data_IF_214945671015
#
_entry.id   IF_214945671015
#
_cell.length_a   1.000
_cell.length_b   1.000
_cell.length_c   1.000
_cell.angle_alpha   90.00
_cell.angle_beta   90.00
_cell.angle_gamma   90.00
#
_symmetry.space_group_name_H-M   'P 1'
#
loop_
_entity.id
_entity.type
_entity.pdbx_description
1 polymer ?
#
# COMPACT_ATOMS: atom_id res chain seq x y z
N UNK A 1 -5.34 -1.52 -17.78
CA UNK A 1 -5.96 -2.80 -16.95
C UNK A 1 -4.76 -4.39 -16.92
N UNK A 2 -4.81 -4.38 -18.24
CA UNK A 2 -3.40 -5.97 -18.39
C UNK A 2 -2.43 -5.89 -17.38
N UNK A 3 -1.42 -4.38 -17.58
CA UNK A 3 -0.52 -4.58 -16.25
C UNK A 3 0.00 -3.89 -15.26
N UNK A 4 -1.59 -3.88 -14.52
CA UNK A 4 -2.23 -3.40 -13.36
C UNK A 4 -1.83 -5.42 -12.58
N UNK A 5 -3.05 -5.92 -13.19
CA UNK A 5 -3.43 -7.47 -12.84
C UNK A 5 -1.89 -7.64 -12.98
N UNK A 6 -0.92 -7.65 -13.99
CA UNK A 6 0.27 -8.79 -13.53
C UNK A 6 1.58 -8.06 -12.61
N UNK A 7 0.85 -7.01 -12.50
CA UNK A 7 2.23 -6.48 -10.99
C UNK A 7 1.33 -6.93 -10.14
N UNK A 8 -0.01 -6.92 -9.37
CA UNK A 8 -0.67 -7.63 -8.38
C UNK A 8 -0.39 -9.39 -9.25
N UNK A 9 -0.46 -10.37 -9.97
CA UNK A 9 0.20 -11.24 -9.24
C UNK A 9 1.25 -11.68 -8.84
N UNK A 10 2.10 -10.84 -9.70
CA UNK A 10 3.64 -10.86 -8.98
C UNK A 10 3.98 -10.53 -7.79
N UNK A 11 3.49 -9.51 -7.63
CA UNK A 11 3.49 -9.25 -5.95
C UNK A 11 2.30 -10.23 -5.07
N UNK A 12 1.64 -10.99 -5.10
CA UNK A 12 1.40 -11.79 -4.66
C UNK A 12 1.92 -12.91 -4.35
N UNK A 13 2.40 -13.60 -5.85
CA UNK A 13 3.71 -14.78 -5.37
C UNK A 13 4.80 -14.28 -5.05
N UNK A 14 5.12 -13.00 -4.98
CA UNK A 14 6.40 -12.80 -4.20
C UNK A 14 6.11 -12.49 -2.71
N UNK A 15 5.00 -12.29 -2.19
CA UNK A 15 4.53 -12.79 -0.94
C UNK A 15 4.53 -14.17 -0.10
N UNK A 16 3.90 -15.05 -1.17
CA UNK A 16 4.47 -16.59 -0.80
C UNK A 16 5.67 -16.80 -0.74
N UNK A 17 6.90 -16.23 -1.40
CA UNK A 17 8.10 -16.94 -1.50
C UNK A 17 8.69 -16.17 -0.48
N UNK A 18 8.16 -14.86 0.80
CA UNK A 18 8.84 -14.57 1.63
C UNK A 18 9.67 -13.41 1.55
N UNK A 19 10.32 -12.80 2.16
CA UNK A 19 10.69 -11.33 2.18
C UNK A 19 11.80 -11.22 1.09
N UNK A 20 12.47 -12.28 1.02
CA UNK A 20 13.65 -12.12 -0.17
C UNK A 20 13.14 -12.08 -1.47
N UNK A 21 12.30 -12.84 -2.14
CA UNK A 21 11.57 -12.54 -2.81
C UNK A 21 10.59 -11.60 -3.36
N UNK A 22 10.09 -11.10 -2.24
CA UNK A 22 9.42 -9.80 -2.51
C UNK A 22 10.36 -8.33 -2.73
N UNK A 23 11.30 -8.69 -2.23
CA UNK A 23 12.87 -7.63 -2.26
C UNK A 23 12.94 -7.62 -3.50
N UNK A 24 13.45 -8.84 -4.30
CA UNK A 24 13.40 -9.14 -5.54
C UNK A 24 13.19 -8.63 -6.63
N UNK A 25 11.70 -8.97 -6.28
CA UNK A 25 10.55 -8.66 -7.46
C UNK A 25 9.87 -7.38 -7.21
N UNK A 26 10.67 -6.43 -6.00
CA UNK A 26 9.94 -5.43 -5.77
C UNK A 26 10.05 -4.27 -7.21
N UNK A 27 11.21 -4.17 -7.32
CA UNK A 27 11.66 -3.13 -8.94
C UNK A 27 10.62 -3.41 -9.76
N UNK A 28 10.72 -4.95 -10.05
CA UNK A 28 9.62 -5.79 -11.39
C UNK A 28 8.16 -5.32 -11.26
N UNK A 29 7.87 -5.45 -9.84
CA UNK A 29 6.30 -4.70 -9.20
C UNK A 29 6.10 -3.47 -9.70
N UNK A 30 6.57 -2.65 -8.76
CA UNK A 30 6.64 -1.25 -9.29
C UNK A 30 6.48 -0.73 -10.74
N UNK A 31 7.33 -1.55 -11.35
CA UNK A 31 7.76 -1.35 -13.26
C UNK A 31 6.24 -1.38 -14.20
N UNK A 32 5.49 -2.27 -13.53
CA UNK A 32 4.19 -2.75 -13.71
C UNK A 32 3.11 -1.82 -13.81
N UNK A 33 3.06 -1.39 -12.25
CA UNK A 33 2.18 -0.72 -12.18
C UNK A 33 2.43 1.00 -12.86
N UNK A 34 3.63 1.51 -12.49
CA UNK A 34 4.18 2.42 -13.89
C UNK A 34 3.47 2.74 -15.17
N UNK A 35 3.67 0.99 -15.62
CA UNK A 35 3.18 1.33 -17.03
C UNK A 35 2.09 1.20 -16.81
N UNK A 36 1.33 0.54 -15.87
CA UNK A 36 -0.09 0.79 -16.20
C UNK A 36 -0.83 2.23 -16.14
N UNK A 37 0.20 3.16 -15.41
CA UNK A 37 -0.05 4.77 -15.29
C UNK A 37 -0.12 5.34 -16.57
N UNK A 38 0.98 4.92 -16.98
CA UNK A 38 1.17 5.58 -18.28
C UNK A 38 0.24 5.37 -19.50
N UNK A 39 -0.39 3.74 -19.52
CA UNK A 39 -1.15 3.38 -20.52
C UNK A 39 -2.62 4.35 -19.71
N UNK A 40 -2.83 4.28 -18.70
CA UNK A 40 -4.11 5.16 -17.92
C UNK A 40 -3.63 6.00 -16.78
N UNK A 41 -3.91 7.06 -16.68
CA UNK A 41 -3.46 7.91 -15.64
C UNK A 41 -4.45 8.08 -14.32
N UNK A 42 -5.62 7.38 -14.95
CA UNK A 42 -6.70 7.70 -13.63
C UNK A 42 -7.10 6.11 -13.63
N UNK A 43 -6.48 5.10 -13.72
CA UNK A 43 -6.38 3.95 -12.94
C UNK A 43 -6.52 3.62 -11.59
N UNK A 44 -7.43 3.94 -10.64
CA UNK A 44 -7.46 4.36 -9.35
C UNK A 44 -6.46 3.00 -8.80
N UNK A 45 -6.06 1.71 -9.11
CA UNK A 45 -6.10 0.68 -8.75
C UNK A 45 -4.56 0.32 -8.73
N UNK A 46 -4.47 1.05 -10.08
CA UNK A 46 -2.33 1.11 -10.09
C UNK A 46 -2.01 2.37 -9.03
N UNK A 47 -2.45 3.11 -9.18
CA UNK A 47 -2.41 4.21 -7.79
C UNK A 47 -2.80 3.31 -6.13
N UNK A 48 -3.57 3.04 -6.12
CA UNK A 48 -3.33 2.41 -5.03
C UNK A 48 -2.25 1.00 -4.72
N UNK A 49 -1.77 0.29 -5.83
CA UNK A 49 -0.96 -0.47 -5.88
C UNK A 49 0.04 0.48 -5.68
N UNK A 50 0.14 1.46 -6.28
CA UNK A 50 1.72 2.44 -5.86
C UNK A 50 2.32 2.83 -4.72
N UNK A 51 0.90 3.33 -4.03
CA UNK A 51 1.15 3.79 -2.58
C UNK A 51 0.84 2.35 -1.70
N UNK A 52 0.86 1.50 -1.59
CA UNK A 52 0.59 0.65 -1.08
C UNK A 52 2.34 -0.41 -1.47
N UNK A 53 2.70 -0.37 -2.16
CA UNK A 53 4.10 -0.68 -2.85
C UNK A 53 5.38 0.22 -1.80
N UNK A 54 4.78 1.68 -1.97
CA UNK A 54 5.58 2.72 -1.31
C UNK A 54 5.80 2.72 0.16
N UNK A 55 4.49 2.85 0.81
CA UNK A 55 3.89 2.57 2.07
C UNK A 55 5.06 1.53 2.69
N UNK A 56 5.03 0.35 1.83
CA UNK A 56 5.35 -1.23 2.25
C UNK A 56 7.04 -1.11 2.64
N UNK A 57 7.33 -0.34 1.30
CA UNK A 57 9.24 -0.14 0.80
C UNK A 57 9.81 0.88 2.03
N UNK A 58 8.78 1.73 2.75
CA UNK A 58 9.46 2.63 3.55
C UNK A 58 9.07 2.16 4.77
N UNK A 59 8.03 1.08 5.11
CA UNK A 59 8.25 0.44 6.50
C UNK A 59 8.81 -0.72 6.61
N UNK A 60 9.90 -1.00 5.76
CA UNK A 60 11.27 -2.31 5.73
C UNK A 60 11.87 -1.48 7.19
N UNK A 61 12.25 -2.29 8.41
CA UNK A 61 13.31 -2.05 9.21
C UNK A 61 14.76 -2.12 8.69
N UNK A 62 15.23 -0.96 8.73
CA UNK A 62 16.58 -1.00 8.30
C UNK A 62 17.00 -1.94 8.95
N UNK A 63 17.25 -2.92 9.85
CA UNK A 63 18.21 -4.08 10.28
C UNK A 63 17.54 -5.45 9.22
N UNK A 64 16.59 -5.19 8.43
CA UNK A 64 16.44 -6.11 7.29
C UNK A 64 16.62 -5.33 5.88
N UNK A 65 16.67 -4.33 5.71
CA UNK A 65 17.56 -3.47 4.93
C UNK A 65 18.99 -3.78 4.48
N UNK A 66 19.84 -3.45 5.85
CA UNK A 66 20.99 -3.75 5.61
C UNK A 66 21.68 -5.95 5.63
N UNK A 67 20.46 -6.28 5.93
CA UNK A 67 20.71 -7.94 5.62
C UNK A 67 20.28 -8.30 4.37
N UNK A 68 19.50 -7.08 3.66
CA UNK A 68 19.29 -7.30 2.00
C UNK A 68 20.44 -7.00 1.27
N UNK A 69 20.99 -5.77 1.61
CA UNK A 69 21.98 -5.47 0.94
C UNK A 69 23.72 -6.31 0.79
N UNK A 70 23.49 -7.47 1.12
CA UNK A 70 24.35 -8.44 1.14
C UNK A 70 24.55 -9.42 -0.32
N UNK A 71 23.25 -8.84 -1.02
CA UNK A 71 22.93 -9.75 -2.14
C UNK A 71 22.15 -8.89 -3.08
N UNK A 72 21.24 -7.54 -3.05
CA UNK A 72 21.15 -6.62 -4.06
C UNK A 72 21.86 -5.68 -3.37
N UNK A 73 22.37 -5.08 -4.96
CA UNK A 73 23.28 -3.78 -5.18
C UNK A 73 22.66 -2.72 -4.39
N UNK A 74 21.14 -2.03 -4.44
CA UNK A 74 20.65 -1.47 -3.36
C UNK A 74 19.26 -1.73 -3.08
N UNK A 75 18.73 -2.30 -1.71
CA UNK A 75 17.52 -2.35 -1.58
C UNK A 75 16.47 -1.47 -1.88
N UNK A 76 15.30 -1.41 -2.66
CA UNK A 76 14.03 -0.79 -2.83
C UNK A 76 14.35 0.35 -1.55
N UNK A 77 13.32 1.79 -2.33
CA UNK A 77 13.85 2.91 -1.24
C UNK A 77 12.50 3.94 -1.92
N UNK A 78 11.40 4.26 -1.34
CA UNK A 78 10.34 4.86 -0.89
C UNK A 78 10.04 5.19 0.20
N UNK A 79 8.88 6.41 0.27
CA UNK A 79 8.58 7.09 1.46
C UNK A 79 7.24 7.14 1.71
N UNK A 80 6.51 7.85 3.16
CA UNK A 80 5.26 7.76 3.63
C UNK A 80 4.67 8.63 2.68
N UNK A 81 5.39 9.97 2.07
CA UNK A 81 5.04 11.23 1.50
C UNK A 81 4.50 10.24 0.13
N UNK A 82 5.35 9.67 -0.08
CA UNK A 82 5.44 9.31 -1.98
C UNK A 82 3.93 8.43 -1.64
N UNK A 83 3.63 7.30 -1.10
CA UNK A 83 2.94 6.64 -0.93
C UNK A 83 1.27 7.23 -0.47
N UNK A 84 1.73 8.06 -0.14
CA UNK A 84 0.15 9.11 0.36
C UNK A 84 -0.32 9.90 -0.63
N UNK A 85 0.76 10.57 -1.41
CA UNK A 85 0.62 10.94 -2.83
C UNK A 85 -0.46 9.91 -3.45
N UNK A 86 0.04 8.76 -3.78
CA UNK A 86 -0.59 8.05 -4.56
C UNK A 86 -1.76 6.96 -4.13
N UNK A 87 -1.80 7.54 -2.50
CA UNK A 87 -3.27 6.55 -2.19
C UNK A 87 -4.10 7.74 -2.40
N UNK A 88 -3.69 9.13 -2.02
CA UNK A 88 -4.73 9.72 -1.77
C UNK A 88 -5.41 9.98 -3.87
N UNK A 89 -4.32 9.71 -4.49
CA UNK A 89 -4.78 9.88 -6.29
C UNK A 89 -5.81 8.65 -6.21
N UNK A 90 -5.57 7.71 -5.85
CA UNK A 90 -6.75 6.32 -5.67
C UNK A 90 -7.66 7.06 -5.35
N UNK A 91 -8.17 7.89 -3.70
CA UNK A 91 -9.16 7.79 -3.13
C UNK A 91 -9.80 8.78 -3.88
N UNK A 92 -9.05 9.97 -4.99
CA UNK A 92 -9.84 11.28 -5.38
C UNK A 92 -10.33 10.74 -6.72
N UNK A 93 -10.13 9.68 -7.36
CA UNK A 93 -9.92 8.73 -8.55
C UNK A 93 -11.58 7.75 -8.58
N UNK A 94 -11.59 7.01 -7.17
CA UNK A 94 -12.42 6.55 -6.20
C UNK A 94 -12.92 6.42 -5.04
N UNK A 95 -13.62 7.49 -4.20
CA UNK A 95 -13.87 7.79 -3.31
C UNK A 95 -14.69 6.89 -2.35
N UNK A 96 -13.91 6.26 -1.73
CA UNK A 96 -14.48 5.35 -0.37
C UNK A 96 -14.98 4.23 -0.98
N UNK A 97 -14.38 3.94 -2.03
CA UNK A 97 -15.06 2.34 -2.88
C UNK A 97 -13.89 1.57 -2.51
N UNK A 98 -12.68 1.37 -2.23
CA UNK A 98 -11.94 0.46 -1.73
C UNK A 98 -11.44 0.89 -0.83
N UNK A 99 -11.57 -0.39 0.32
CA UNK A 99 -11.65 -0.28 2.41
C UNK A 99 -10.24 -0.53 2.24
N UNK A 100 -9.12 -1.12 1.51
CA UNK A 100 -8.47 -1.21 1.53
C UNK A 100 -7.11 -0.28 1.48
N UNK A 101 -7.74 0.64 0.56
CA UNK A 101 -7.03 2.26 0.37
C UNK A 101 -7.13 2.75 1.59
N UNK A 102 -8.93 3.08 2.01
CA UNK A 102 -8.69 4.20 3.49
C UNK A 102 -8.07 3.22 4.38
N UNK A 103 -8.30 1.80 4.50
CA UNK A 103 -6.74 1.46 5.87
C UNK A 103 -5.64 1.98 5.69
N UNK A 104 -5.42 2.21 4.19
CA UNK A 104 -4.08 2.04 3.90
C UNK A 104 -3.57 3.69 4.63
N UNK A 105 -4.48 4.62 3.99
CA UNK A 105 -4.46 6.16 4.30
C UNK A 105 -4.65 6.31 5.63
N UNK A 106 -5.08 5.57 6.42
CA UNK A 106 -5.25 5.80 8.06
C UNK A 106 -3.59 5.58 8.75
N UNK A 107 -2.93 4.28 7.82
CA UNK A 107 -2.23 3.92 8.45
C UNK A 107 -0.99 4.65 8.09
N UNK A 108 -1.04 5.78 6.32
CA UNK A 108 -0.08 6.58 6.28
C UNK A 108 -0.15 8.03 6.58
N UNK A 109 -1.02 8.23 7.25
CA UNK A 109 -1.61 9.45 7.82
C UNK A 109 -0.89 9.25 9.05
N UNK A 110 -1.12 8.41 10.02
CA UNK A 110 -0.28 8.03 11.16
C UNK A 110 1.34 8.12 11.14
N UNK A 111 1.61 7.16 10.23
CA UNK A 111 3.43 7.69 10.18
C UNK A 111 3.87 8.95 9.87
N UNK A 112 3.20 9.57 9.68
CA UNK A 112 3.37 11.18 9.15
C UNK A 112 3.19 11.91 10.41
N UNK A 113 2.63 10.93 11.48
CA UNK A 113 2.18 12.17 12.43
C UNK A 113 0.71 13.07 12.43
N UNK A 114 0.05 12.57 11.18
CA UNK A 114 -1.33 13.26 11.24
C UNK A 114 -2.14 12.40 11.91
N UNK A 115 -2.13 12.47 13.24
CA UNK A 115 -3.44 11.78 13.83
C UNK A 115 -4.74 11.76 13.59
N UNK A 116 -5.31 13.52 13.22
CA UNK A 116 -6.76 13.84 13.12
C UNK A 116 -6.90 12.80 11.81
N UNK A 117 -6.17 12.81 10.46
CA UNK A 117 -6.31 12.40 9.69
C UNK A 117 -6.71 11.05 9.90
N UNK A 118 -5.72 10.11 10.21
CA UNK A 118 -5.33 9.16 10.81
C UNK A 118 -6.88 8.38 11.25
N UNK A 119 -7.65 8.82 12.15
CA UNK A 119 -8.35 8.95 12.63
C UNK A 119 -9.96 9.08 11.58
N UNK A 120 -10.04 10.04 11.31
CA UNK A 120 -11.07 10.39 10.13
C UNK A 120 -10.83 8.91 9.25
N UNK A 121 -10.19 8.53 8.47
CA UNK A 121 -9.94 7.42 7.84
C UNK A 121 -10.23 6.32 8.44
N UNK A 122 -9.90 5.66 9.71
CA UNK A 122 -10.23 4.87 10.84
C UNK A 122 -11.86 5.01 10.28
N UNK A 123 -12.52 6.24 10.57
CA UNK A 123 -13.97 5.88 10.41
C UNK A 123 -14.46 5.87 9.50
N UNK A 124 -13.82 6.03 8.14
CA UNK A 124 -14.51 5.56 6.69
C UNK A 124 -14.12 4.08 6.98
N UNK A 125 -12.78 3.41 7.48
CA UNK A 125 -13.10 1.74 7.40
C UNK A 125 -14.52 1.18 8.15
N UNK A 126 -14.20 1.49 9.40
CA UNK A 126 -15.58 1.19 10.42
C UNK A 126 -16.97 1.41 9.65
N UNK A 127 -16.82 2.63 8.97
CA UNK A 127 -18.53 2.72 8.53
C UNK A 127 -18.47 2.49 6.88
N UNK A 128 -17.75 1.33 6.40
CA UNK A 128 -17.68 0.55 4.92
C UNK A 128 -18.59 -0.44 5.18
N UNK A 129 -19.63 -0.13 4.19
CA UNK A 129 -21.06 -1.02 4.04
C UNK A 129 -20.93 -2.41 3.74
N UNK A 130 -20.03 -2.94 3.04
CA UNK A 130 -19.66 -4.42 2.51
C UNK A 130 -19.38 -5.73 4.12
N UNK A 131 -20.24 -6.51 3.24
CA UNK A 131 -19.66 -7.45 4.57
C UNK A 131 -18.85 -8.95 4.15
N UNK A 132 -17.04 -9.04 4.67
CA UNK A 132 -16.77 -9.76 3.97
C UNK A 132 -15.63 -10.50 4.90
N UNK A 133 -15.22 -11.03 4.72
CA UNK A 133 -13.63 -11.72 5.75
C UNK A 133 -12.81 -10.33 5.52
N UNK A 134 -12.36 -10.34 4.97
CA UNK A 134 -11.37 -9.29 4.29
C UNK A 134 -11.71 -7.83 5.19
N UNK A 135 -12.94 -7.41 4.93
CA UNK A 135 -13.58 -5.92 5.58
C UNK A 135 -13.57 -5.95 6.96
N UNK A 136 -14.11 -7.86 7.84
CA UNK A 136 -13.92 -7.69 9.15
C UNK A 136 -12.92 -7.82 9.77
N UNK A 137 -11.42 -8.00 9.08
CA UNK A 137 -9.75 -8.08 9.32
C UNK A 137 -9.74 -6.49 9.56
N UNK A 138 -10.07 -5.83 8.41
CA UNK A 138 -9.32 -4.32 8.27
C UNK A 138 -10.56 -3.45 9.28
N UNK A 139 -11.59 -3.59 9.52
CA UNK A 139 -12.08 -2.87 10.75
C UNK A 139 -11.73 -3.65 11.72
N UNK A 140 -11.36 -4.52 11.98
CA UNK A 140 -10.73 -4.73 13.81
C UNK A 140 -9.15 -3.93 13.61
N UNK A 141 -8.36 -4.29 12.37
CA UNK A 141 -7.37 -3.80 12.00
C UNK A 141 -7.04 -1.95 12.51
N UNK A 142 -8.35 -1.62 11.87
CA UNK A 142 -8.81 0.31 12.09
C UNK A 142 -9.02 0.17 13.72
N UNK A 143 -9.79 -0.31 13.98
CA UNK A 143 -10.20 0.25 15.76
C UNK A 143 -8.62 -0.66 16.66
N UNK A 144 -7.90 -1.31 16.31
CA UNK A 144 -6.71 -1.20 17.07
C UNK A 144 -5.52 0.09 16.85
N UNK A 145 -5.69 0.01 15.94
CA UNK A 145 -5.23 1.44 14.91
C UNK A 145 -5.35 2.78 16.08
N UNK A 146 -7.19 3.10 15.84
CA UNK A 146 -7.17 3.97 16.51
C UNK A 146 -7.35 4.07 17.85
N UNK A 147 -6.72 3.20 18.70
CA UNK A 147 -6.04 2.84 20.15
C UNK A 147 -5.20 3.69 20.63
N UNK A 148 -4.07 3.64 19.56
CA UNK A 148 -3.07 4.18 19.56
C UNK A 148 -2.62 5.44 18.77
N UNK A 149 -3.25 6.13 18.51
CA UNK A 149 -3.44 7.41 17.96
C UNK A 149 -3.47 8.65 19.14
#
# INVERSE_FOLDING_TARGET
MAYTWVGITIDELAKLGGTKDRIQKSYEIREYFEKALQCDPNNFLAHYCLGTWCFTVADIPDVKRKLASTHFAKPPQSTYEEALAYLRKSEELSPKAWIGNLHNLARTYRKLGDKQKAHEYCQYVLEFKDIGSEVTETKKEARDLMKKL
#
